data_IF_897695291682
#
_entry.id   IF_897695291682
#
_cell.length_a   1.000
_cell.length_b   1.000
_cell.length_c   1.000
_cell.angle_alpha   90.00
_cell.angle_beta   90.00
_cell.angle_gamma   90.00
#
_symmetry.space_group_name_H-M   'P 1'
#
loop_
_entity.id
_entity.type
_entity.pdbx_description
1 polymer ?
#
# COMPACT_ATOMS: atom_id res chain seq x y z
N UNK A 1 -16.99 -18.51 5.71
CA UNK A 1 -16.88 -19.17 6.79
C UNK A 1 -15.67 -19.88 7.52
N UNK A 2 -15.58 -19.67 8.66
CA UNK A 2 -14.40 -19.96 9.72
C UNK A 2 -13.79 -21.46 9.46
N UNK A 3 -12.90 -21.59 9.12
CA UNK A 3 -11.57 -22.63 8.43
C UNK A 3 -10.81 -22.92 9.00
N UNK A 4 -10.45 -23.18 10.43
CA UNK A 4 -9.26 -22.98 10.81
C UNK A 4 -7.89 -24.46 10.10
N UNK A 5 -8.49 -25.10 9.85
CA UNK A 5 -7.13 -25.75 8.99
C UNK A 5 -6.66 -25.12 7.82
N UNK A 6 -7.65 -24.75 7.20
CA UNK A 6 -7.34 -24.05 6.18
C UNK A 6 -6.61 -22.65 6.38
N UNK A 7 -6.84 -22.41 7.61
CA UNK A 7 -5.99 -21.45 8.12
C UNK A 7 -4.27 -21.38 8.26
N UNK A 8 -4.50 -22.83 9.28
CA UNK A 8 -3.08 -23.13 9.64
C UNK A 8 -1.86 -23.33 8.38
N UNK A 9 -2.92 -23.74 7.74
CA UNK A 9 -1.95 -23.94 6.59
C UNK A 9 -0.99 -23.16 5.76
N UNK A 10 -1.90 -21.99 5.67
CA UNK A 10 -1.79 -20.60 5.06
C UNK A 10 -0.58 -20.18 6.27
N UNK A 11 -0.81 -20.39 7.30
CA UNK A 11 0.04 -19.92 8.44
C UNK A 11 1.56 -20.67 8.37
N UNK A 12 1.37 -21.71 8.01
CA UNK A 12 2.70 -22.58 7.92
C UNK A 12 3.30 -22.14 6.68
N UNK A 13 2.79 -22.10 5.57
CA UNK A 13 3.12 -21.91 4.36
C UNK A 13 4.11 -20.26 4.52
N UNK A 14 3.24 -19.46 4.88
CA UNK A 14 3.75 -17.85 5.02
C UNK A 14 5.23 -18.34 5.78
N UNK A 15 5.14 -19.28 7.24
CA UNK A 15 6.03 -19.35 7.86
C UNK A 15 7.79 -20.30 7.07
N UNK A 16 7.45 -20.89 6.21
CA UNK A 16 8.46 -21.67 5.34
C UNK A 16 8.98 -20.52 4.41
N UNK A 17 8.35 -19.25 4.41
CA UNK A 17 9.27 -18.37 3.82
C UNK A 17 9.81 -17.43 4.32
N UNK A 18 9.77 -17.71 5.32
CA UNK A 18 9.99 -16.55 6.56
C UNK A 18 11.99 -16.27 6.33
N UNK A 19 12.58 -16.97 5.47
CA UNK A 19 14.23 -16.44 5.27
C UNK A 19 14.40 -15.56 3.94
N UNK A 20 12.95 -15.36 3.26
CA UNK A 20 12.88 -14.06 1.87
C UNK A 20 12.63 -12.99 2.90
N UNK A 21 11.51 -13.01 3.43
CA UNK A 21 10.70 -11.84 4.42
C UNK A 21 11.40 -11.20 5.03
N UNK A 22 11.58 -9.77 4.71
CA UNK A 22 11.83 -8.89 5.86
C UNK A 22 10.80 -7.66 6.28
N UNK A 23 10.72 -7.53 7.96
CA UNK A 23 9.47 -6.94 8.39
C UNK A 23 10.02 -5.81 8.99
N UNK A 24 9.72 -4.31 8.54
CA UNK A 24 10.15 -3.47 9.05
C UNK A 24 8.83 -2.68 9.66
N UNK A 25 9.06 -2.53 10.91
CA UNK A 25 7.81 -1.36 11.89
C UNK A 25 8.47 -0.41 12.15
N UNK A 26 8.55 0.68 10.67
CA UNK A 26 8.72 1.91 10.77
C UNK A 26 7.57 2.67 9.98
N UNK A 27 8.11 3.85 9.98
CA UNK A 27 7.13 4.72 9.30
C UNK A 27 7.52 4.59 7.54
N UNK A 28 6.23 4.78 7.07
CA UNK A 28 6.00 4.23 5.54
C UNK A 28 7.25 4.95 4.41
N UNK A 29 7.20 6.49 4.79
CA UNK A 29 8.09 7.36 3.86
C UNK A 29 9.13 7.16 4.51
N UNK A 30 9.81 6.98 5.51
CA UNK A 30 11.02 6.64 6.17
C UNK A 30 11.29 5.14 5.69
N UNK A 31 10.59 4.15 5.47
CA UNK A 31 10.57 2.94 4.63
C UNK A 31 11.06 3.46 3.20
N UNK A 32 10.65 4.35 2.72
CA UNK A 32 10.74 4.69 1.29
C UNK A 32 12.05 5.20 0.71
N UNK A 33 12.28 6.60 1.55
CA UNK A 33 13.70 6.71 1.54
C UNK A 33 14.65 6.04 1.58
N UNK A 34 14.86 4.96 2.53
CA UNK A 34 15.97 4.15 2.74
C UNK A 34 15.90 2.83 1.57
N UNK A 35 14.86 2.22 1.16
CA UNK A 35 14.72 1.45 -0.13
C UNK A 35 14.94 2.08 -1.51
N UNK A 36 14.71 3.49 -2.29
CA UNK A 36 14.47 4.13 -3.02
C UNK A 36 16.24 3.66 -3.90
N UNK A 37 17.02 3.71 -2.91
CA UNK A 37 18.21 3.13 -3.09
C UNK A 37 18.91 2.10 -3.52
N UNK A 38 18.48 1.34 -2.90
CA UNK A 38 18.90 -0.35 -2.70
C UNK A 38 18.00 -1.20 -3.53
N UNK A 39 17.16 -0.98 -4.03
CA UNK A 39 16.06 -1.48 -4.70
C UNK A 39 15.26 -1.02 -6.49
N UNK A 40 16.23 -0.63 -7.22
CA UNK A 40 16.19 -0.02 -8.14
C UNK A 40 14.66 -0.46 -9.70
N UNK A 41 15.12 -2.11 -9.36
CA UNK A 41 14.07 -3.26 -9.98
C UNK A 41 13.09 -3.96 -8.91
N UNK A 42 12.60 -2.98 -8.28
CA UNK A 42 11.54 -4.03 -6.90
C UNK A 42 10.34 -3.71 -7.65
N UNK A 43 9.34 -3.97 -6.96
CA UNK A 43 8.19 -3.64 -7.57
C UNK A 43 7.15 -3.11 -6.01
N UNK A 44 7.32 -2.03 -5.67
CA UNK A 44 6.21 -1.20 -4.54
C UNK A 44 5.23 -1.64 -4.75
N UNK A 45 4.32 -2.44 -3.77
CA UNK A 45 3.01 -2.43 -3.98
C UNK A 45 2.79 -1.75 -2.45
N UNK A 46 1.88 -0.61 -2.34
CA UNK A 46 1.57 0.43 -1.22
C UNK A 46 -0.19 0.21 -1.32
N UNK A 47 -0.49 0.25 -0.26
CA UNK A 47 -1.70 -0.04 0.68
C UNK A 47 -2.05 0.70 1.15
N UNK A 48 -2.10 2.12 1.37
CA UNK A 48 -2.47 3.05 2.82
C UNK A 48 -3.55 3.05 3.49
N UNK A 49 -3.99 3.85 4.24
CA UNK A 49 -5.19 4.00 4.82
C UNK A 49 -6.10 4.80 3.74
N UNK A 50 -7.34 4.33 3.49
CA UNK A 50 -8.06 5.35 2.79
C UNK A 50 -8.86 6.38 3.09
N UNK A 51 -9.15 7.63 2.28
CA UNK A 51 -9.28 8.59 2.56
C UNK A 51 -10.58 9.38 3.20
N UNK A 52 -11.24 8.19 2.39
CA UNK A 52 -12.91 8.18 3.23
C UNK A 52 -13.37 7.93 3.66
N UNK A 53 -12.73 7.09 4.10
CA UNK A 53 -13.12 5.48 5.65
C UNK A 53 -12.06 5.61 6.45
N UNK A 54 -10.55 6.36 6.30
CA UNK A 54 -9.30 6.25 7.49
C UNK A 54 -10.46 6.17 8.95
N UNK A 55 -11.00 7.11 8.96
CA UNK A 55 -11.08 7.47 10.46
C UNK A 55 -12.40 6.77 11.11
N UNK A 56 -12.45 5.84 10.48
CA UNK A 56 -13.74 4.52 10.90
C UNK A 56 -12.91 3.50 11.23
N UNK A 57 -12.04 3.04 10.17
CA UNK A 57 -11.24 1.79 10.59
C UNK A 57 -9.99 1.65 11.01
N UNK A 58 -9.13 2.69 10.84
CA UNK A 58 -8.32 2.54 11.77
C UNK A 58 -7.86 3.39 12.93
N UNK A 59 -7.09 2.84 13.44
CA UNK A 59 -6.60 3.16 15.29
C UNK A 59 -5.36 4.46 14.94
N UNK A 60 -5.31 4.67 13.28
CA UNK A 60 -3.95 5.41 13.15
C UNK A 60 -4.77 5.93 11.49
N UNK A 61 -5.67 7.06 11.28
CA UNK A 61 -5.82 7.43 10.28
C UNK A 61 -4.78 8.64 9.47
N UNK A 62 -4.30 8.31 8.42
CA UNK A 62 -4.04 9.35 7.86
C UNK A 62 -4.53 10.69 7.62
N UNK A 63 -3.74 12.04 7.75
CA UNK A 63 -4.59 13.38 7.27
C UNK A 63 -4.19 12.94 6.03
N UNK A 64 -5.20 14.61 5.74
CA UNK A 64 -4.52 14.63 4.38
C UNK A 64 -3.15 15.15 4.08
N UNK A 65 -2.55 15.72 4.75
CA UNK A 65 -0.73 15.82 4.64
C UNK A 65 0.00 14.65 4.30
N UNK A 66 -0.75 13.93 5.12
CA UNK A 66 0.37 12.51 5.14
C UNK A 66 -0.18 11.33 3.99
N UNK A 67 -1.15 12.11 3.29
CA UNK A 67 -1.67 11.44 1.57
C UNK A 67 -0.85 12.52 0.58
N UNK A 68 -0.51 13.75 0.89
CA UNK A 68 0.41 14.81 0.24
C UNK A 68 2.07 14.64 0.08
N UNK A 69 2.33 13.97 1.77
CA UNK A 69 3.78 13.62 1.75
C UNK A 69 3.86 12.35 1.01
N UNK A 70 3.19 11.30 1.14
CA UNK A 70 3.14 10.08 0.46
C UNK A 70 3.03 9.66 -1.27
N UNK A 71 1.86 10.69 -1.68
CA UNK A 71 2.17 10.71 -3.50
C UNK A 71 3.38 11.75 -3.81
N UNK A 72 3.91 12.62 -2.69
CA UNK A 72 5.41 13.63 -3.47
C UNK A 72 6.50 12.81 -3.49
N UNK A 73 6.71 11.55 -2.70
CA UNK A 73 7.42 10.62 -2.79
C UNK A 73 7.55 9.51 -3.47
N UNK A 74 6.24 9.20 -4.12
CA UNK A 74 5.75 8.09 -5.03
C UNK A 74 6.03 8.72 -6.37
N UNK A 75 5.68 9.66 -6.51
CA UNK A 75 5.73 10.33 -7.84
C UNK A 75 6.99 10.77 -7.87
N UNK A 76 7.92 11.25 -6.84
CA UNK A 76 9.18 11.74 -7.55
C UNK A 76 10.17 10.26 -7.82
N UNK A 77 9.64 9.21 -6.63
CA UNK A 77 10.92 7.82 -6.63
C UNK A 77 10.33 7.35 -8.62
N UNK A 78 8.94 7.26 -9.29
CA UNK A 78 8.20 7.11 -10.33
C UNK A 78 8.83 7.80 -11.25
N UNK A 79 9.33 9.21 -11.29
CA UNK A 79 9.90 10.23 -12.23
C UNK A 79 11.25 10.07 -12.25
N UNK A 80 11.62 9.35 -11.20
CA UNK A 80 13.34 9.06 -11.04
C UNK A 80 13.51 8.37 -11.76
N UNK A 81 15.10 8.30 -12.74
CA UNK A 81 15.70 7.52 -13.40
C UNK A 81 15.74 6.09 -13.06
N UNK A 82 15.16 5.09 -13.20
CA UNK A 82 15.56 3.81 -12.80
C UNK A 82 14.70 3.48 -11.72
N UNK A 83 13.81 4.04 -11.49
CA UNK A 83 12.62 3.90 -10.11
C UNK A 83 12.13 2.53 -10.41
N UNK A 84 11.60 2.23 -9.28
CA UNK A 84 10.83 1.04 -9.10
C UNK A 84 9.42 1.09 -9.62
N UNK A 85 8.67 0.34 -10.15
CA UNK A 85 7.36 -0.54 -10.56
C UNK A 85 6.78 -0.10 -9.03
N UNK A 86 5.62 0.90 -9.20
CA UNK A 86 4.80 1.06 -8.41
C UNK A 86 3.23 0.98 -8.86
N UNK A 87 2.57 0.17 -7.50
CA UNK A 87 1.52 -0.31 -7.47
C UNK A 87 0.80 0.62 -6.51
N UNK A 88 -0.53 0.89 -6.30
CA UNK A 88 -1.07 1.40 -4.94
C UNK A 88 -2.71 1.46 -5.25
N UNK A 89 -3.37 1.14 -3.89
CA UNK A 89 -4.85 0.93 -4.30
C UNK A 89 -5.03 1.95 -3.24
N UNK A 90 -6.33 3.02 -3.48
CA UNK A 90 -6.73 3.53 -3.13
C UNK A 90 -8.20 3.61 -3.33
N UNK A 91 -9.22 4.52 -2.30
CA UNK A 91 -10.58 4.62 -2.69
C UNK A 91 -10.69 5.68 -4.13
N UNK A 92 -11.65 5.62 -5.01
CA UNK A 92 -11.68 6.65 -6.08
C UNK A 92 -12.20 8.10 -5.48
N UNK A 93 -11.31 8.97 -4.97
CA UNK A 93 -11.38 9.68 -4.49
C UNK A 93 -10.86 11.31 -5.07
N UNK A 94 -11.66 12.32 -5.73
CA UNK A 94 -10.84 13.63 -6.09
C UNK A 94 -9.49 14.15 -5.33
N UNK A 95 -9.60 13.93 -4.40
CA UNK A 95 -7.60 14.21 -3.98
C UNK A 95 -6.79 13.06 -4.24
N UNK A 96 -7.31 12.02 -4.62
CA UNK A 96 -6.50 10.69 -4.99
C UNK A 96 -6.25 11.18 -6.54
N UNK A 97 -7.38 10.94 -7.20
CA UNK A 97 -7.01 11.88 -8.78
C UNK A 97 -5.91 13.14 -8.88
N UNK A 98 -5.93 13.91 -8.17
CA UNK A 98 -5.45 15.19 -7.67
C UNK A 98 -3.81 14.66 -7.81
N UNK A 99 -3.46 13.78 -6.63
CA UNK A 99 -1.80 13.83 -5.83
C UNK A 99 -1.13 12.58 -6.73
N UNK A 100 -2.11 11.89 -7.84
CA UNK A 100 -1.22 11.05 -8.36
C UNK A 100 -1.55 10.71 -9.81
N UNK A 101 -1.40 12.24 -10.78
CA UNK A 101 -1.81 12.75 -11.46
C UNK A 101 -1.26 12.02 -13.11
N UNK A 102 0.16 11.07 -12.91
CA UNK A 102 0.84 10.45 -13.96
C UNK A 102 0.06 8.69 -13.80
N UNK A 103 -0.41 8.46 -12.51
CA UNK A 103 -0.92 6.89 -12.53
C UNK A 103 -2.13 6.39 -13.71
N UNK A 104 -1.55 5.78 -13.80
CA UNK A 104 -2.51 4.40 -15.05
C UNK A 104 -4.03 4.16 -13.46
N UNK A 105 -5.33 4.50 -13.80
CA UNK A 105 -5.98 4.63 -13.16
C UNK A 105 -6.95 3.18 -13.50
N UNK A 106 -7.03 2.05 -12.66
CA UNK A 106 -7.75 1.24 -13.27
C UNK A 106 -8.75 0.88 -11.90
N UNK A 107 -10.19 1.46 -12.14
CA UNK A 107 -11.04 1.21 -11.24
C UNK A 107 -11.74 -0.24 -10.87
N UNK A 108 -11.40 -0.91 -9.57
CA UNK A 108 -11.74 -2.03 -8.97
C UNK A 108 -13.77 -1.55 -8.61
N UNK A 109 -14.73 -2.13 -9.15
CA UNK A 109 -15.52 -2.20 -8.39
C UNK A 109 -16.04 -3.42 -7.74
N UNK A 110 -15.78 -3.63 -6.18
CA UNK A 110 -15.91 -4.62 -5.04
C UNK A 110 -17.37 -4.66 -4.94
N UNK A 111 -18.59 -5.17 -5.20
CA UNK A 111 -19.44 -5.77 -3.48
C UNK A 111 -19.22 -5.73 -2.51
N UNK A 112 -18.83 -5.21 -1.32
CA UNK A 112 -19.00 -5.77 0.02
C UNK A 112 -20.23 -6.35 0.11
N UNK A 113 -20.45 -7.56 0.03
CA UNK A 113 -21.77 -8.03 1.29
C UNK A 113 -21.07 -8.40 2.89
N UNK A 114 -21.42 -7.40 3.25
CA UNK A 114 -21.70 -7.68 4.97
C UNK A 114 -22.78 -8.95 5.19
N UNK A 115 -22.05 -10.28 5.22
CA UNK A 115 -22.92 -11.11 5.76
C UNK A 115 -23.72 -10.81 7.26
N UNK A 116 -24.81 -10.33 7.43
CA UNK A 116 -25.35 -10.10 8.49
C UNK A 116 -25.73 -11.61 9.42
#
# INVERSE_FOLDING_TARGET
RWNPPALEKRILRVHSLRGNIELHAIDCCELLESIAYWYPAATLFVDPPYVAKGDALYTSSFAEEDHRRLAEMLNALYTGFGGPDIIITYDDTPLIRELYPLADVEPLRRAYSIAK
#
